data_IF_325392488433
#
_entry.id   IF_325392488433
#
_cell.length_a   1.000
_cell.length_b   1.000
_cell.length_c   1.000
_cell.angle_alpha   90.00
_cell.angle_beta   90.00
_cell.angle_gamma   90.00
#
_symmetry.space_group_name_H-M   'P 1'
#
loop_
_entity.id
_entity.type
_entity.pdbx_description
1 polymer ?
#
# COMPACT_ATOMS: atom_id res chain seq x y z
N UNK A 1 40.02 -1.60 9.04
CA UNK A 1 38.69 -0.47 9.52
C UNK A 1 37.59 -1.17 8.20
N UNK A 2 36.43 -2.14 9.04
CA UNK A 2 35.37 -2.10 8.83
C UNK A 2 34.69 -0.60 8.59
N UNK A 3 33.79 -0.13 7.58
CA UNK A 3 33.40 0.92 7.53
C UNK A 3 31.88 0.42 8.41
N UNK A 4 30.99 1.84 8.10
CA UNK A 4 30.18 1.55 8.71
C UNK A 4 29.39 0.78 8.43
N UNK A 5 28.19 -0.14 9.26
CA UNK A 5 27.59 -1.57 8.42
C UNK A 5 26.17 -0.86 8.04
N UNK A 6 26.05 -0.98 6.75
CA UNK A 6 24.90 -0.72 6.11
C UNK A 6 24.17 -1.21 6.14
N UNK A 7 22.83 -0.73 6.17
CA UNK A 7 21.62 -1.47 5.92
C UNK A 7 20.92 -1.59 4.56
N UNK A 8 20.79 -3.04 3.80
CA UNK A 8 20.73 -2.97 2.89
C UNK A 8 19.07 -3.49 2.74
N UNK A 9 18.30 -2.99 1.63
CA UNK A 9 17.07 -3.23 1.44
C UNK A 9 17.02 -3.57 0.18
N UNK A 10 15.99 -4.67 0.15
CA UNK A 10 15.80 -5.09 -1.64
C UNK A 10 15.08 -4.23 -2.16
N UNK A 11 14.75 -4.25 -3.73
CA UNK A 11 13.77 -3.27 -4.08
C UNK A 11 13.64 -3.74 -4.88
N UNK A 12 11.94 -4.36 -5.01
CA UNK A 12 11.09 -4.39 -6.30
C UNK A 12 10.03 -2.65 -7.17
N UNK A 13 11.01 -2.68 -8.50
CA UNK A 13 10.36 -1.67 -9.14
C UNK A 13 9.50 -2.15 -9.91
N UNK A 14 8.05 -1.41 -9.79
CA UNK A 14 6.67 -1.63 -11.18
C UNK A 14 6.52 -0.21 -11.28
N UNK A 15 6.35 -0.30 -12.85
CA UNK A 15 5.11 1.02 -13.27
C UNK A 15 4.00 0.33 -13.09
N UNK A 16 3.14 1.02 -12.48
CA UNK A 16 1.80 0.92 -12.09
C UNK A 16 0.46 1.49 -12.75
N UNK A 17 0.95 2.18 -13.87
CA UNK A 17 -0.06 3.13 -14.54
C UNK A 17 0.82 3.61 -15.60
N UNK A 18 0.76 4.21 -17.33
CA UNK A 18 1.75 4.60 -17.64
C UNK A 18 2.17 6.18 -16.93
N UNK A 19 3.52 6.30 -16.47
CA UNK A 19 4.28 7.56 -16.12
C UNK A 19 4.12 7.72 -14.79
N UNK A 20 3.61 6.64 -13.73
CA UNK A 20 3.75 6.29 -12.54
C UNK A 20 4.58 4.73 -11.69
N UNK A 21 5.63 5.02 -11.27
CA UNK A 21 6.18 4.20 -10.95
C UNK A 21 6.71 4.14 -9.52
N UNK A 22 6.85 3.23 -8.83
CA UNK A 22 6.68 2.61 -7.65
C UNK A 22 8.63 1.65 -7.54
N UNK A 23 8.89 2.16 -6.40
CA UNK A 23 10.34 1.10 -5.67
C UNK A 23 9.77 0.87 -4.58
N UNK A 24 9.86 -0.37 -4.38
CA UNK A 24 9.16 -0.98 -2.78
C UNK A 24 10.59 -1.53 -2.02
N UNK A 25 10.06 -1.08 -0.76
CA UNK A 25 11.15 -1.77 0.30
C UNK A 25 11.04 -3.34 0.51
N UNK A 26 11.20 -4.58 0.06
CA UNK A 26 10.99 -5.79 0.53
C UNK A 26 10.45 -6.00 2.32
N UNK A 27 11.56 -5.49 2.93
CA UNK A 27 12.09 -5.62 4.09
C UNK A 27 11.41 -4.82 4.96
N UNK A 28 10.62 -3.54 4.45
CA UNK A 28 9.75 -2.68 5.16
C UNK A 28 8.23 -2.61 4.62
N UNK A 29 7.74 -3.47 4.93
CA UNK A 29 5.73 -3.41 4.63
C UNK A 29 5.46 -2.16 4.53
N UNK A 30 4.81 -2.00 3.37
CA UNK A 30 4.25 -0.67 2.71
C UNK A 30 5.17 0.61 2.87
N UNK A 31 6.62 0.13 2.65
CA UNK A 31 7.32 1.27 2.31
C UNK A 31 7.52 1.52 0.95
N UNK A 32 7.47 2.57 -0.02
CA UNK A 32 7.36 2.57 -1.30
C UNK A 32 8.35 4.27 -1.36
N UNK A 33 8.53 4.11 -2.63
CA UNK A 33 8.99 5.55 -3.57
C UNK A 33 8.09 5.53 -4.40
N UNK A 34 7.35 6.96 -5.29
CA UNK A 34 7.05 6.88 -6.20
C UNK A 34 7.13 8.32 -7.21
N UNK A 35 7.61 7.61 -8.54
CA UNK A 35 8.25 9.09 -9.49
C UNK A 35 7.82 9.09 -10.65
N UNK A 36 8.19 9.70 -11.79
CA UNK A 36 7.66 9.12 -13.03
C UNK A 36 8.22 8.35 -13.72
N UNK A 37 9.39 8.27 -13.56
CA UNK A 37 10.16 7.10 -14.13
C UNK A 37 11.03 6.27 -13.27
N UNK A 38 11.15 5.04 -13.81
CA UNK A 38 11.91 4.26 -13.13
C UNK A 38 13.37 4.49 -12.57
N UNK A 39 14.25 5.18 -13.17
CA UNK A 39 15.21 5.80 -12.51
C UNK A 39 14.93 6.59 -11.36
N UNK A 40 13.78 7.58 -11.29
CA UNK A 40 13.76 8.18 -10.29
C UNK A 40 12.84 7.15 -9.05
N UNK A 41 12.33 6.44 -9.39
CA UNK A 41 11.61 5.84 -8.33
C UNK A 41 12.87 5.01 -7.41
N UNK A 42 13.38 4.03 -8.29
CA UNK A 42 15.07 4.16 -7.55
C UNK A 42 16.13 5.01 -7.18
N UNK A 43 16.29 6.22 -7.31
CA UNK A 43 16.94 7.22 -6.69
C UNK A 43 16.23 7.86 -5.30
N UNK A 44 14.97 7.41 -5.59
CA UNK A 44 13.84 8.35 -4.08
C UNK A 44 13.52 7.18 -3.02
N UNK A 45 13.68 5.80 -3.74
CA UNK A 45 14.03 5.17 -2.51
C UNK A 45 14.69 4.93 -0.79
N UNK A 46 15.61 5.53 -1.17
CA UNK A 46 16.47 5.62 0.07
C UNK A 46 15.84 6.64 0.77
N UNK A 47 14.90 8.19 0.53
CA UNK A 47 14.23 8.93 0.89
C UNK A 47 13.39 8.72 1.60
N UNK A 48 13.01 7.80 0.51
CA UNK A 48 11.17 6.87 1.42
C UNK A 48 11.68 5.91 2.69
N UNK A 49 12.72 5.28 3.06
CA UNK A 49 12.99 4.31 3.68
C UNK A 49 13.38 5.16 4.66
N UNK A 50 13.99 6.81 4.73
CA UNK A 50 13.86 7.46 5.62
C UNK A 50 12.51 7.75 6.30
N UNK A 51 11.76 8.59 5.65
CA UNK A 51 10.46 8.91 5.81
C UNK A 51 9.98 7.64 6.43
N UNK A 52 9.91 6.42 5.69
CA UNK A 52 8.97 5.41 6.65
C UNK A 52 9.21 5.41 8.00
N UNK A 53 10.69 4.84 8.27
CA UNK A 53 11.47 5.43 9.92
C UNK A 53 10.51 6.46 10.88
N UNK A 54 10.70 7.49 9.81
CA UNK A 54 9.76 8.74 10.33
C UNK A 54 8.65 8.51 10.89
N UNK A 55 7.48 8.02 10.05
CA UNK A 55 6.74 8.07 9.96
C UNK A 55 5.82 6.23 11.25
N UNK A 56 7.12 5.24 11.06
CA UNK A 56 7.41 4.31 11.81
C UNK A 56 7.14 4.78 13.63
N UNK A 57 8.08 5.92 13.59
CA UNK A 57 8.65 6.30 14.93
C UNK A 57 7.30 7.31 15.50
N UNK A 58 6.57 8.41 14.20
CA UNK A 58 5.49 8.91 14.93
C UNK A 58 4.38 7.89 15.45
N UNK A 59 4.21 6.86 15.00
CA UNK A 59 3.21 6.10 15.37
C UNK A 59 3.87 5.33 16.58
N UNK A 60 4.67 5.42 17.57
CA UNK A 60 5.25 5.13 18.43
C UNK A 60 6.07 3.94 18.85
N UNK A 61 6.85 3.23 17.16
CA UNK A 61 7.52 2.20 17.31
C UNK A 61 9.28 2.75 17.23
N UNK A 62 9.89 2.08 18.03
CA UNK A 62 11.39 2.42 17.75
C UNK A 62 11.85 1.67 16.65
N UNK A 63 12.79 2.70 15.86
CA UNK A 63 13.38 2.71 14.54
C UNK A 63 15.08 2.41 14.72
N UNK A 64 15.48 2.12 13.59
CA UNK A 64 17.07 2.01 13.39
C UNK A 64 17.68 3.87 13.35
N UNK A 65 18.83 3.76 13.79
CA UNK A 65 19.17 4.82 14.12
C UNK A 65 19.50 5.60 13.12
N UNK A 66 19.41 7.03 13.08
CA UNK A 66 19.72 7.86 11.58
C UNK A 66 20.64 8.22 11.39
N UNK A 67 22.25 7.78 11.97
CA UNK A 67 23.50 7.46 11.74
C UNK A 67 24.34 6.40 11.12
N UNK A 68 23.01 5.37 10.85
CA UNK A 68 23.31 3.70 10.09
C UNK A 68 23.43 4.08 8.15
N UNK A 69 24.20 4.34 7.41
CA UNK A 69 23.49 4.49 6.41
C UNK A 69 22.74 3.36 5.50
N UNK A 70 21.74 3.99 4.65
CA UNK A 70 20.36 2.92 4.10
C UNK A 70 21.27 2.94 2.38
N UNK A 71 20.72 1.85 2.22
CA UNK A 71 21.09 1.46 0.40
C UNK A 71 20.44 0.80 0.06
N UNK A 72 19.77 0.97 -0.77
CA UNK A 72 18.48 0.04 -1.79
C UNK A 72 19.60 -0.60 -2.80
N UNK A 73 19.01 -1.91 -3.12
CA UNK A 73 19.30 -2.81 -4.18
C UNK A 73 18.21 -3.00 -4.66
N UNK A 74 17.70 -2.46 -6.48
CA UNK A 74 17.19 -3.18 -7.00
C UNK A 74 17.61 -4.55 -7.58
N UNK A 75 16.15 -5.62 -7.06
CA UNK A 75 16.34 -6.83 -7.45
C UNK A 75 15.64 -7.51 -8.61
N UNK A 76 14.45 -6.47 -8.81
CA UNK A 76 13.85 -7.09 -9.75
C UNK A 76 12.93 -6.09 -10.05
N UNK A 77 12.20 -6.17 -11.59
CA UNK A 77 11.76 -4.83 -12.41
C UNK A 77 10.78 -5.58 -13.18
N UNK A 78 9.47 -4.91 -12.89
CA UNK A 78 8.68 -5.63 -13.31
C UNK A 78 7.72 -4.25 -14.51
N UNK A 79 7.21 -4.81 -15.27
CA UNK A 79 6.35 -4.23 -16.35
C UNK A 79 4.89 -4.49 -16.51
N UNK A 80 4.32 -3.74 -15.99
CA UNK A 80 2.57 -3.65 -16.06
C UNK A 80 2.05 -3.51 -17.86
N UNK A 81 1.52 -4.61 -17.71
CA UNK A 81 0.73 -4.86 -19.49
C UNK A 81 -0.81 -4.88 -19.22
N UNK A 82 -1.45 -4.65 -20.42
CA UNK A 82 -2.87 -4.56 -20.42
C UNK A 82 -3.34 -5.88 -20.55
N UNK A 83 -4.30 -6.22 -20.14
CA UNK A 83 -4.72 -7.95 -20.44
C UNK A 83 -6.42 -7.36 -20.49
N UNK A 84 -7.25 -8.95 -21.06
CA UNK A 84 -8.89 -8.70 -20.97
C UNK A 84 -9.32 -7.47 -20.41
N UNK A 85 -10.05 -6.47 -21.17
CA UNK A 85 -10.91 -5.78 -20.91
C UNK A 85 -10.36 -4.64 -20.66
N UNK A 86 -8.99 -3.71 -20.78
CA UNK A 86 -8.26 -2.85 -20.53
C UNK A 86 -7.73 -2.77 -18.85
N UNK A 87 -7.80 -4.29 -18.60
CA UNK A 87 -7.16 -4.61 -17.05
C UNK A 87 -5.76 -4.47 -17.40
N UNK A 88 -5.12 -3.92 -16.79
CA UNK A 88 -3.70 -3.52 -16.25
C UNK A 88 -3.27 -4.49 -14.89
N UNK A 89 -1.97 -5.43 -15.49
CA UNK A 89 -1.78 -6.26 -14.64
C UNK A 89 -0.95 -5.78 -14.15
N UNK A 90 -0.68 -5.69 -12.69
CA UNK A 90 0.72 -4.62 -12.21
C UNK A 90 1.55 -6.06 -11.36
N UNK A 91 2.62 -5.32 -10.91
CA UNK A 91 3.62 -6.41 -10.26
C UNK A 91 3.19 -8.26 -9.46
N UNK A 92 3.54 -8.88 -9.68
CA UNK A 92 3.63 -9.81 -8.97
C UNK A 92 5.40 -10.31 -8.95
N UNK A 93 5.86 -9.69 -8.08
CA UNK A 93 7.18 -10.09 -7.72
C UNK A 93 7.90 -11.41 -7.15
N UNK A 94 8.78 -12.01 -7.41
CA UNK A 94 9.18 -13.31 -6.72
C UNK A 94 9.14 -13.01 -4.90
N UNK A 95 9.43 -11.95 -4.82
CA UNK A 95 8.76 -11.53 -2.65
C UNK A 95 7.42 -12.13 -2.77
N UNK A 96 6.87 -11.74 -3.40
CA UNK A 96 5.22 -12.32 -3.34
C UNK A 96 4.84 -13.41 -3.63
N UNK A 97 5.74 -14.55 -4.12
CA UNK A 97 5.60 -15.85 -3.33
C UNK A 97 5.33 -16.62 -2.01
N UNK A 98 6.54 -15.66 -1.49
CA UNK A 98 7.10 -16.07 -0.54
C UNK A 98 5.95 -15.67 0.98
N UNK A 99 5.79 -16.94 1.34
CA UNK A 99 4.44 -17.13 2.30
C UNK A 99 5.17 -16.29 3.60
N UNK A 100 3.65 -15.28 4.24
CA UNK A 100 3.77 -14.45 5.31
C UNK A 100 3.99 -15.30 6.61
N UNK A 101 4.90 -14.48 7.43
CA UNK A 101 5.47 -15.16 8.20
C UNK A 101 4.28 -14.92 9.46
N UNK A 102 3.95 -15.42 11.17
CA UNK A 102 3.55 -15.05 11.75
C UNK A 102 3.89 -13.24 12.30
N UNK A 103 4.96 -13.28 12.37
CA UNK A 103 5.53 -11.93 12.52
C UNK A 103 5.04 -10.55 11.80
N UNK A 104 5.71 -10.91 10.30
CA UNK A 104 5.28 -10.19 9.13
C UNK A 104 3.40 -9.67 9.20
N UNK A 105 2.51 -10.88 9.84
CA UNK A 105 1.11 -10.73 9.92
C UNK A 105 1.04 -9.22 11.06
N UNK A 106 1.57 -9.74 11.88
CA UNK A 106 1.24 -8.97 13.32
C UNK A 106 1.81 -7.37 13.12
N UNK A 107 2.85 -7.11 12.38
CA UNK A 107 3.38 -6.15 11.50
C UNK A 107 2.61 -5.56 10.50
N UNK A 108 1.94 -6.00 9.85
CA UNK A 108 0.82 -5.62 8.42
C UNK A 108 -0.43 -5.33 9.52
N UNK A 109 -0.93 -6.10 10.28
CA UNK A 109 -2.01 -5.28 11.21
C UNK A 109 -2.05 -4.11 12.01
N UNK A 110 -0.55 -4.32 12.66
CA UNK A 110 -0.31 -2.85 13.14
C UNK A 110 -0.06 -1.38 12.27
N UNK A 111 0.61 -1.90 11.39
CA UNK A 111 0.61 -0.95 10.37
C UNK A 111 -0.81 -0.42 9.44
N UNK A 112 -1.35 -1.32 9.05
CA UNK A 112 -2.60 -1.27 8.56
C UNK A 112 -3.55 0.12 9.51
N UNK A 113 -3.20 -0.33 10.97
CA UNK A 113 -3.88 0.38 12.17
C UNK A 113 -3.45 2.03 11.80
N UNK A 114 -2.23 1.93 11.53
CA UNK A 114 -1.27 3.08 11.86
C UNK A 114 -2.02 4.07 10.01
N UNK A 115 -1.92 3.46 9.35
CA UNK A 115 -2.78 4.09 8.21
C UNK A 115 -3.93 4.67 8.08
N UNK A 116 -4.49 3.66 8.89
CA UNK A 116 -5.88 4.05 9.31
C UNK A 116 -5.95 5.37 10.17
N UNK A 117 -5.48 5.49 10.73
CA UNK A 117 -5.45 6.58 12.28
C UNK A 117 -4.82 7.54 11.39
N UNK A 118 -3.95 7.70 10.44
CA UNK A 118 -3.64 9.03 9.65
C UNK A 118 -4.65 9.49 8.80
N UNK A 119 -5.63 8.22 8.17
CA UNK A 119 -6.87 8.70 7.20
C UNK A 119 -7.77 9.00 8.06
N UNK A 120 -8.04 8.51 9.27
CA UNK A 120 -9.14 8.96 9.91
C UNK A 120 -8.87 10.55 10.55
N UNK A 121 -7.83 10.93 10.90
CA UNK A 121 -7.21 12.28 11.49
C UNK A 121 -7.37 13.26 10.48
N UNK A 122 -6.60 12.80 8.85
CA UNK A 122 -6.68 13.59 8.32
C UNK A 122 -8.82 14.16 7.34
N UNK A 123 -9.52 13.33 7.63
CA UNK A 123 -10.65 13.44 6.90
C UNK A 123 -11.30 14.09 8.13
N UNK A 124 -11.41 13.70 9.47
CA UNK A 124 -12.07 14.54 10.35
C UNK A 124 -12.66 15.54 10.38
N UNK A 125 -11.66 16.67 9.84
CA UNK A 125 -11.51 18.18 10.19
C UNK A 125 -11.94 18.85 8.73
N UNK A 126 -11.97 17.95 7.71
CA UNK A 126 -12.68 18.52 6.34
C UNK A 126 -13.96 18.82 6.57
N UNK A 127 -14.62 20.48 6.08
CA UNK A 127 -15.55 20.58 5.90
C UNK A 127 -16.50 19.77 5.30
N UNK A 128 -17.92 19.56 5.17
CA UNK A 128 -18.74 18.50 4.49
C UNK A 128 -18.69 19.03 3.09
N UNK A 129 -18.49 20.64 2.81
CA UNK A 129 -18.43 21.12 1.52
C UNK A 129 -17.48 20.76 0.93
N UNK A 130 -16.40 20.79 1.28
CA UNK A 130 -14.84 20.42 0.95
C UNK A 130 -14.39 19.00 0.66
N UNK A 131 -15.46 18.21 1.45
CA UNK A 131 -15.57 16.66 1.18
C UNK A 131 -15.97 16.11 0.25
N UNK A 132 -16.88 17.00 -0.44
CA UNK A 132 -17.85 16.48 -1.61
C UNK A 132 -17.47 17.33 -2.94
N UNK A 133 -16.69 18.38 -3.04
CA UNK A 133 -16.65 19.62 -3.82
C UNK A 133 -15.44 18.71 -5.26
N UNK A 134 -16.41 19.49 -6.32
CA UNK A 134 -15.79 18.41 -7.48
C UNK A 134 -13.98 19.64 -7.63
N UNK A 135 -12.97 18.49 -7.71
CA UNK A 135 -12.10 18.81 -7.71
C UNK A 135 -11.30 18.49 -9.40
N UNK A 136 -11.16 19.06 -10.19
CA UNK A 136 -10.71 19.46 -11.67
C UNK A 136 -9.20 18.47 -11.01
N UNK A 137 -9.16 18.15 -12.51
CA UNK A 137 -7.72 16.99 -13.05
C UNK A 137 -7.96 15.91 -12.11
N UNK A 138 -8.58 15.78 -11.68
CA UNK A 138 -8.53 14.48 -10.40
C UNK A 138 -9.24 13.32 -10.53
N UNK A 139 -8.47 12.20 -10.87
CA UNK A 139 -8.98 10.69 -11.66
C UNK A 139 -10.10 10.76 -10.54
N UNK A 140 -10.49 10.91 -9.19
CA UNK A 140 -12.01 10.50 -8.34
C UNK A 140 -12.95 11.81 -8.94
N UNK A 141 -12.39 12.77 -8.92
CA UNK A 141 -12.69 13.75 -8.71
C UNK A 141 -13.56 14.72 -7.43
N UNK A 142 -13.53 14.13 -6.33
CA UNK A 142 -13.55 14.80 -5.08
C UNK A 142 -13.11 14.03 -3.82
N UNK A 143 -12.90 14.39 -2.85
CA UNK A 143 -12.23 13.86 -1.91
C UNK A 143 -13.24 12.66 -1.10
N UNK A 144 -14.51 13.24 -0.91
CA UNK A 144 -15.30 11.46 -0.81
C UNK A 144 -15.13 10.65 -2.02
N UNK A 145 -14.80 11.00 -3.11
CA UNK A 145 -14.61 9.75 -3.74
C UNK A 145 -13.42 9.12 -3.57
N UNK A 146 -12.40 9.52 -3.49
CA UNK A 146 -11.31 8.85 -3.11
C UNK A 146 -11.52 7.96 -1.86
N UNK A 147 -11.98 8.68 -0.44
CA UNK A 147 -12.00 7.84 0.40
C UNK A 147 -12.74 6.60 0.14
N UNK A 148 -14.29 6.95 -0.62
CA UNK A 148 -14.74 5.69 -1.09
C UNK A 148 -14.19 4.81 -1.95
N UNK A 149 -13.34 4.70 -2.68
CA UNK A 149 -12.63 4.05 -3.02
C UNK A 149 -11.24 3.23 -2.61
N UNK A 150 -10.59 4.17 -1.34
CA UNK A 150 -9.85 3.51 -0.46
C UNK A 150 -10.56 2.61 0.06
N UNK A 151 -11.78 3.06 0.83
CA UNK A 151 -12.67 1.99 1.29
C UNK A 151 -13.27 0.70 1.29
N UNK A 152 -13.31 0.50 -0.29
CA UNK A 152 -13.53 -0.85 -0.82
C UNK A 152 -12.48 -1.70 -1.21
N UNK A 153 -11.11 -1.05 -1.49
CA UNK A 153 -10.16 -1.82 -1.85
C UNK A 153 -9.39 -2.96 -1.09
N UNK A 154 -9.62 -2.63 0.72
CA UNK A 154 -9.11 -4.44 0.84
C UNK A 154 -9.97 -5.43 0.52
N UNK A 155 -11.42 -5.41 0.34
CA UNK A 155 -11.74 -5.96 0.05
C UNK A 155 -12.08 -6.82 -1.18
N UNK A 156 -11.52 -5.52 -2.00
CA UNK A 156 -11.47 -6.20 -3.85
C UNK A 156 -10.27 -6.93 -3.90
N UNK A 157 -8.98 -6.68 -2.91
CA UNK A 157 -7.92 -7.72 -2.81
C UNK A 157 -8.21 -9.25 -2.19
N UNK A 158 -8.67 -9.01 -0.98
CA UNK A 158 -9.60 -10.71 -0.29
C UNK A 158 -10.26 -11.18 -1.52
N UNK A 159 -11.05 -10.55 -2.45
CA UNK A 159 -11.60 -11.43 -3.86
C UNK A 159 -11.05 -11.98 -4.97
N UNK A 160 -9.51 -11.05 -4.80
CA UNK A 160 -8.73 -11.87 -6.17
C UNK A 160 -8.10 -12.88 -5.10
N UNK A 161 -8.31 -13.52 -3.97
CA UNK A 161 -8.02 -15.25 -2.88
C UNK A 161 -9.56 -15.52 -2.95
N UNK A 162 -10.57 -15.07 -3.40
CA UNK A 162 -11.73 -15.98 -3.13
C UNK A 162 -12.01 -15.70 -1.17
N UNK A 163 -11.91 -14.58 -0.59
CA UNK A 163 -11.86 -14.44 0.87
C UNK A 163 -12.40 -13.52 1.00
N UNK A 164 -13.18 -12.50 0.35
CA UNK A 164 -13.68 -11.78 0.63
C UNK A 164 -15.44 -11.94 0.70
N UNK A 165 -15.90 -11.01 1.70
CA UNK A 165 -17.13 -11.52 2.37
C UNK A 165 -18.14 -11.47 1.02
N UNK A 166 -19.74 -11.71 0.86
CA UNK A 166 -20.61 -11.39 -0.65
C UNK A 166 -20.41 -9.76 -0.25
N UNK A 167 -20.61 -9.60 -1.87
CA UNK A 167 -20.75 -7.77 -1.86
C UNK A 167 -21.79 -7.48 -1.56
N UNK A 168 -23.36 -7.72 -1.05
CA UNK A 168 -24.11 -7.74 -1.07
C UNK A 168 -24.47 -7.37 0.57
N UNK A 169 -23.56 -7.68 1.60
CA UNK A 169 -23.09 -7.67 2.62
C UNK A 169 -22.58 -6.16 3.17
N UNK A 170 -22.15 -5.40 1.71
CA UNK A 170 -21.11 -4.20 1.94
C UNK A 170 -22.28 -2.97 2.60
N UNK A 171 -21.32 -2.44 3.71
CA UNK A 171 -22.32 -1.28 4.06
C UNK A 171 -22.95 0.36 2.88
N UNK A 172 -23.93 0.83 3.06
CA UNK A 172 -24.03 2.02 1.66
C UNK A 172 -23.08 2.63 2.59
N UNK A 173 -22.97 3.42 3.67
CA UNK A 173 -22.32 4.40 3.97
C UNK A 173 -20.83 4.08 4.41
N UNK A 174 -19.71 5.27 4.02
CA UNK A 174 -18.51 5.33 3.64
C UNK A 174 -18.15 4.68 5.43
N UNK A 175 -18.46 5.46 6.72
CA UNK A 175 -18.26 5.09 7.92
C UNK A 175 -18.07 3.79 7.85
N UNK A 176 -19.43 2.95 7.44
CA UNK A 176 -19.68 1.58 8.05
C UNK A 176 -18.63 0.80 6.93
N UNK A 177 -18.48 1.64 5.62
CA UNK A 177 -17.42 0.21 4.84
C UNK A 177 -16.13 0.31 5.42
N UNK A 178 -15.56 1.85 5.58
CA UNK A 178 -14.26 1.71 5.91
C UNK A 178 -13.89 0.68 7.15
N UNK A 179 -15.19 0.94 8.22
CA UNK A 179 -14.88 -0.13 9.76
C UNK A 179 -15.10 -1.74 9.11
N UNK A 180 -16.09 -2.33 8.65
CA UNK A 180 -16.33 -3.30 8.07
C UNK A 180 -15.57 -3.70 7.34
N UNK A 181 -15.05 -3.45 6.27
CA UNK A 181 -13.42 -3.36 5.26
C UNK A 181 -12.45 -4.08 6.25
N UNK A 182 -12.24 -2.84 6.98
CA UNK A 182 -10.85 -3.35 7.96
C UNK A 182 -10.77 -4.32 8.45
N UNK A 183 -11.88 -4.52 9.65
CA UNK A 183 -12.27 -5.21 10.25
C UNK A 183 -12.00 -6.61 9.45
N UNK A 184 -12.93 -7.20 8.39
CA UNK A 184 -12.76 -8.57 7.88
C UNK A 184 -11.38 -8.61 7.34
N UNK A 185 -10.31 -7.77 6.80
CA UNK A 185 -8.99 -7.70 6.45
C UNK A 185 -7.78 -8.42 8.00
N UNK A 186 -8.42 -7.58 8.92
CA UNK A 186 -7.43 -7.73 10.64
C UNK A 186 -7.43 -9.40 10.87
N UNK A 187 -9.40 -9.56 10.55
CA UNK A 187 -10.05 -11.27 10.79
C UNK A 187 -8.99 -12.00 10.05
N UNK A 188 -9.01 -11.82 8.59
CA UNK A 188 -8.52 -12.72 7.81
C UNK A 188 -6.72 -12.75 8.25
N UNK A 189 -6.19 -11.84 7.70
CA UNK A 189 -4.89 -11.91 7.65
C UNK A 189 -3.86 -12.98 8.65
N UNK A 190 -4.53 -13.40 9.60
CA UNK A 190 -4.19 -14.42 10.36
C UNK A 190 -3.95 -15.67 10.05
N UNK A 191 -4.69 -15.79 8.55
CA UNK A 191 -5.40 -16.93 8.31
C UNK A 191 -4.57 -17.05 6.67
N UNK A 192 -3.55 -16.26 6.10
CA UNK A 192 -2.72 -16.12 5.37
C UNK A 192 -1.13 -16.35 5.84
N UNK A 193 -0.88 -16.44 7.22
CA UNK A 193 0.34 -16.92 7.44
C UNK A 193 0.71 -18.33 7.22
N UNK A 194 1.97 -18.47 6.56
CA UNK A 194 2.54 -19.67 5.98
C UNK A 194 1.44 -20.27 5.07
N UNK A 195 0.74 -19.28 4.23
CA UNK A 195 -0.20 -19.59 2.96
C UNK A 195 0.67 -19.72 1.99
N UNK A 196 1.14 -20.21 1.14
CA UNK A 196 1.59 -20.43 -0.36
C UNK A 196 0.72 -20.50 -1.38
N UNK A 197 -0.05 -20.10 -1.40
CA UNK A 197 -1.67 -20.02 -2.41
C UNK A 197 -1.32 -18.82 -3.21
N UNK A 198 -0.74 -19.13 -4.67
CA UNK A 198 -0.81 -18.30 -5.89
C UNK A 198 -1.80 -18.37 -6.50
N UNK A 199 -2.55 -17.37 -6.33
CA UNK A 199 -4.33 -17.31 -7.83
C UNK A 199 -4.22 -16.12 -8.75
N UNK A 200 -4.72 -16.91 -9.73
CA UNK A 200 -4.52 -16.06 -11.26
C UNK A 200 -5.76 -15.87 -11.04
N UNK A 201 -5.91 -14.53 -11.53
CA UNK A 201 -6.56 -13.66 -11.66
C UNK A 201 -7.17 -12.86 -12.88
N UNK A 202 -7.57 -12.72 -14.09
CA UNK A 202 -7.64 -12.25 -15.32
C UNK A 202 -5.53 -11.85 -15.55
N UNK A 203 -5.44 -12.77 -15.91
CA UNK A 203 -3.58 -12.55 -16.12
C UNK A 203 -3.08 -12.01 -14.92
N UNK A 204 -3.77 -11.80 -13.85
CA UNK A 204 -2.34 -11.04 -12.66
C UNK A 204 -2.77 -12.39 -11.40
N UNK A 205 -1.35 -12.81 -10.97
CA UNK A 205 -1.06 -13.06 -9.78
C UNK A 205 -1.15 -12.97 -8.40
N UNK A 206 -1.87 -13.09 -7.34
CA UNK A 206 -2.03 -13.26 -6.32
C UNK A 206 -1.81 -13.28 -5.16
N UNK A 207 -1.26 -13.26 -3.84
CA UNK A 207 -0.70 -14.10 -2.62
C UNK A 207 -0.94 -13.48 -1.57
N UNK A 208 -1.08 -14.25 -0.33
CA UNK A 208 -1.32 -13.26 0.39
C UNK A 208 -0.60 -12.18 1.41
N UNK A 209 1.30 -12.37 0.58
CA UNK A 209 2.10 -10.93 0.49
C UNK A 209 1.53 -10.00 0.25
N UNK A 210 1.31 -10.33 -1.39
CA UNK A 210 0.80 -9.10 -2.56
C UNK A 210 -0.17 -8.41 -1.86
N UNK A 211 -1.08 -8.98 -1.19
CA UNK A 211 -2.57 -8.19 -0.85
C UNK A 211 -2.36 -7.51 0.33
N UNK A 212 -1.36 -7.82 1.41
CA UNK A 212 -0.88 -6.82 2.17
C UNK A 212 0.27 -5.91 1.84
N UNK A 213 0.70 -6.26 0.78
CA UNK A 213 1.99 -4.70 -0.15
C UNK A 213 0.65 -3.86 -0.34
N UNK A 214 -0.36 -4.33 -1.66
CA UNK A 214 -0.82 -3.72 -2.07
C UNK A 214 -1.98 -2.72 -0.91
N UNK A 215 -2.17 -3.64 -0.20
CA UNK A 215 -3.43 -2.39 1.32
C UNK A 215 -2.20 -1.55 1.66
N UNK A 216 -1.53 -1.58 2.30
CA UNK A 216 -0.59 -0.65 2.78
C UNK A 216 -0.33 0.41 2.35
N UNK A 217 -0.10 0.22 0.78
CA UNK A 217 0.74 1.36 -0.27
C UNK A 217 -0.93 1.94 -0.56
N UNK A 218 -2.00 1.53 -0.49
CA UNK A 218 -3.39 1.80 -1.16
C UNK A 218 -3.64 3.09 -0.42
N UNK A 219 -4.00 2.49 0.80
CA UNK A 219 -4.66 3.65 1.85
C UNK A 219 -3.13 5.03 1.79
N UNK A 220 -2.09 4.27 2.12
CA UNK A 220 -1.06 5.24 2.19
C UNK A 220 -1.25 6.62 0.82
N UNK A 221 -0.98 5.87 0.01
CA UNK A 221 -1.31 7.03 -1.48
C UNK A 221 -1.66 7.64 -1.79
N UNK A 222 -3.57 7.52 -1.17
CA UNK A 222 -4.49 8.52 -1.28
C UNK A 222 -4.69 9.14 0.02
N UNK A 223 -3.75 8.74 1.32
CA UNK A 223 -4.36 9.27 1.86
C UNK A 223 -2.90 10.65 1.70
N UNK A 224 -1.76 10.25 1.05
CA UNK A 224 -0.99 11.63 0.85
C UNK A 224 -1.66 12.18 -0.54
N UNK A 225 -2.48 11.91 -1.01
CA UNK A 225 -3.27 12.13 -2.59
C UNK A 225 -4.31 13.52 -1.58
N UNK A 226 -4.84 12.99 -0.91
CA UNK A 226 -5.61 14.17 0.31
C UNK A 226 -4.80 15.22 0.33
N UNK A 227 -3.66 15.14 1.35
CA UNK A 227 -3.26 15.57 1.80
C UNK A 227 -3.00 16.87 0.53
N UNK A 228 -2.56 16.11 -0.01
CA UNK A 228 -1.84 17.13 -1.67
C UNK A 228 -3.09 17.97 -1.68
N UNK A 229 -4.23 17.89 -2.08
CA UNK A 229 -5.53 18.00 -2.24
C UNK A 229 -6.02 19.01 -1.07
N UNK A 230 -5.25 18.86 0.15
CA UNK A 230 -5.47 20.27 0.92
C UNK A 230 -3.94 21.28 1.39
N UNK A 231 -3.30 21.13 0.79
CA UNK A 231 -2.42 21.80 0.86
C UNK A 231 -1.58 21.48 1.75
N UNK A 232 -1.28 20.84 2.27
CA UNK A 232 -0.85 20.33 3.83
C UNK A 232 0.15 19.07 3.80
#
# INVERSE_FOLDING_TARGET
MNGPERMIYHLGVEDIEPGKWLAWAFELLGCYAKAASEEEAFAGAQAAIEEYFFWVARHGRPTPRADQPIEGKVVETYRSFVSEGDYIVNAFFEDDRRPLSGAEVGEGIWLLGCTRRDLMELIRDIPPERFTEPIRDDVFGSIEKIVEHVATAEWWYFDRLGMAFPRDQMPEGLAGKLEKVRAQTVALLPALVDDSRVVERRGEKWSGRKVLRRALWHERVHTRQIERLLDI
#
